data_IF_644275863150
#
_entry.id   IF_644275863150
#
_cell.length_a   1.000
_cell.length_b   1.000
_cell.length_c   1.000
_cell.angle_alpha   90.00
_cell.angle_beta   90.00
_cell.angle_gamma   90.00
#
_symmetry.space_group_name_H-M   'P 1'
#
loop_
_entity.id
_entity.type
_entity.pdbx_description
1 polymer ?
#
# COMPACT_ATOMS: atom_id res chain seq x y z
N UNK A 1 -6.70 -11.60 -2.20
CA UNK A 1 -6.27 -11.26 -0.52
C UNK A 1 -4.82 -11.68 -0.70
N UNK A 2 -4.29 -10.75 -0.84
CA UNK A 2 -2.54 -11.57 -0.44
C UNK A 2 -2.33 -11.91 1.35
N UNK A 3 -1.97 -12.94 1.32
CA UNK A 3 -2.30 -13.63 3.28
C UNK A 3 -0.80 -13.30 3.50
N UNK A 4 0.37 -12.39 2.76
CA UNK A 4 1.35 -12.09 3.82
C UNK A 4 1.92 -10.75 3.69
N UNK A 5 1.00 -9.64 3.44
CA UNK A 5 0.83 -8.42 3.41
C UNK A 5 0.54 -8.02 4.82
N UNK A 6 1.39 -7.07 5.08
CA UNK A 6 0.86 -6.34 6.29
C UNK A 6 -0.65 -5.30 6.65
N UNK A 7 -1.17 -4.68 5.51
CA UNK A 7 -2.10 -4.52 5.11
C UNK A 7 -2.28 -5.17 3.60
N UNK A 8 -3.75 -5.19 3.85
CA UNK A 8 -4.27 -6.06 2.30
C UNK A 8 -5.70 -4.85 2.31
N UNK A 9 -6.45 -4.00 1.14
CA UNK A 9 -7.56 -3.42 1.49
C UNK A 9 -8.18 -4.51 -0.30
N UNK A 10 -9.73 -4.51 -0.28
CA UNK A 10 -10.41 -5.52 -1.53
C UNK A 10 -11.36 -3.81 -1.67
N UNK A 11 -10.79 -3.61 -2.74
CA UNK A 11 -11.76 -2.28 -3.33
C UNK A 11 -12.64 -1.95 -4.34
N UNK A 12 -13.69 -1.17 -4.49
CA UNK A 12 -14.00 -0.79 -5.86
C UNK A 12 -13.72 0.12 -6.02
N UNK A 13 -13.57 0.42 -7.47
CA UNK A 13 -13.10 1.51 -8.40
C UNK A 13 -14.58 2.21 -8.48
N UNK A 14 -14.65 3.44 -7.70
CA UNK A 14 -15.07 4.88 -7.80
C UNK A 14 -15.08 5.76 -8.92
N UNK A 15 -13.88 6.23 -9.28
CA UNK A 15 -13.07 6.86 -10.18
C UNK A 15 -11.91 6.76 -10.99
N UNK A 16 -11.49 7.47 -11.87
CA UNK A 16 -10.64 7.63 -13.36
C UNK A 16 -10.03 9.17 -13.89
N UNK A 17 -8.77 9.23 -13.37
CA UNK A 17 -8.55 10.12 -14.10
C UNK A 17 -7.16 9.24 -14.80
N UNK A 18 -6.89 10.03 -16.27
CA UNK A 18 -5.71 9.69 -16.86
C UNK A 18 -4.68 11.00 -16.69
N UNK A 19 -4.10 10.72 -16.65
CA UNK A 19 -2.55 12.11 -16.36
C UNK A 19 -1.27 11.65 -16.89
N UNK A 20 -0.63 12.06 -18.24
CA UNK A 20 -0.10 11.61 -18.97
C UNK A 20 0.11 10.11 -19.47
N UNK A 21 1.04 9.57 -18.78
CA UNK A 21 0.92 7.96 -19.43
C UNK A 21 0.52 7.39 -18.05
N UNK A 22 -0.13 7.69 -17.22
CA UNK A 22 -0.50 7.09 -15.70
C UNK A 22 -2.04 6.99 -15.73
N UNK A 23 -2.83 6.27 -15.20
CA UNK A 23 -4.38 5.95 -14.31
C UNK A 23 -3.91 6.11 -13.38
N UNK A 24 -4.88 7.51 -12.44
CA UNK A 24 -5.07 7.66 -11.64
C UNK A 24 -6.76 7.08 -10.94
N UNK A 25 -6.31 5.67 -10.41
CA UNK A 25 -8.09 5.22 -9.96
C UNK A 25 -8.02 5.63 -8.31
N UNK A 26 -8.59 5.94 -8.56
CA UNK A 26 -10.00 6.19 -7.07
C UNK A 26 -10.93 5.15 -6.00
N UNK A 27 -10.33 4.23 -5.10
CA UNK A 27 -11.16 3.18 -4.62
C UNK A 27 -11.43 3.24 -3.79
N UNK A 28 -12.98 2.81 -3.36
CA UNK A 28 -13.79 3.17 -1.93
C UNK A 28 -13.49 1.33 -1.68
N UNK A 29 -12.88 1.22 -0.34
CA UNK A 29 -12.45 0.29 0.70
C UNK A 29 -13.98 -0.68 0.84
N UNK A 30 -14.04 -1.56 0.42
CA UNK A 30 -15.09 -2.36 0.91
C UNK A 30 -14.99 -4.36 2.12
N UNK A 31 -13.28 -4.15 1.56
CA UNK A 31 -12.82 -5.03 3.35
C UNK A 31 -11.64 -4.66 3.18
N UNK A 32 -10.72 -4.73 4.72
CA UNK A 32 -9.60 -4.85 5.07
C UNK A 32 -8.98 -6.08 5.94
N UNK A 33 -7.63 -5.89 5.95
CA UNK A 33 -6.87 -6.98 6.96
C UNK A 33 -5.71 -6.12 7.32
N UNK A 34 -6.05 -6.33 8.46
CA UNK A 34 -4.37 -6.21 9.33
C UNK A 34 -3.62 -6.48 9.36
N UNK A 35 -2.42 -6.93 9.56
CA UNK A 35 -1.55 -7.87 10.85
C UNK A 35 -0.50 -7.49 11.41
N UNK A 36 -0.88 -7.21 12.41
CA UNK A 36 0.21 -6.83 13.00
C UNK A 36 1.64 -7.48 13.71
N UNK A 37 2.54 -6.78 13.88
CA UNK A 37 3.92 -7.13 14.46
C UNK A 37 4.85 -7.52 12.71
N UNK A 38 4.41 -6.81 11.61
CA UNK A 38 4.77 -7.38 10.33
C UNK A 38 5.65 -5.95 10.30
N UNK A 39 6.57 -5.79 9.51
CA UNK A 39 7.91 -4.43 9.01
C UNK A 39 7.36 -4.15 7.83
N UNK A 40 6.98 -2.96 7.52
CA UNK A 40 7.18 -2.05 5.74
C UNK A 40 7.80 -2.76 5.61
N UNK A 41 8.31 -3.00 4.06
CA UNK A 41 9.15 -2.55 2.93
C UNK A 41 9.08 -1.13 2.51
N UNK A 42 10.47 -0.73 2.41
CA UNK A 42 10.96 0.63 1.78
C UNK A 42 11.20 0.04 0.38
N UNK A 43 10.83 0.96 -0.72
CA UNK A 43 11.68 1.29 -1.75
C UNK A 43 12.23 3.02 -1.60
N UNK A 44 13.70 3.05 -1.87
CA UNK A 44 13.91 4.21 -1.75
C UNK A 44 15.54 3.56 -2.66
N UNK A 45 15.84 4.91 -3.57
CA UNK A 45 16.66 4.69 -4.75
C UNK A 45 16.72 3.37 -5.53
N UNK A 46 15.81 2.23 -5.78
CA UNK A 46 15.94 1.18 -6.26
C UNK A 46 16.69 0.49 -5.26
N UNK A 47 16.42 0.68 -4.49
CA UNK A 47 16.75 -0.28 -3.14
C UNK A 47 15.91 -0.85 -1.94
N UNK A 48 15.89 -1.95 -1.28
CA UNK A 48 14.78 -2.45 -0.55
C UNK A 48 15.18 -2.03 0.77
N UNK A 49 14.59 -1.43 2.08
CA UNK A 49 14.76 -0.99 3.15
C UNK A 49 13.65 -1.56 4.56
N UNK A 50 13.76 -1.33 5.58
CA UNK A 50 12.68 -1.53 6.26
C UNK A 50 12.40 -0.36 7.64
N UNK A 51 11.36 0.41 7.88
CA UNK A 51 11.46 1.57 8.68
C UNK A 51 12.21 0.88 10.00
N UNK A 52 13.15 1.68 10.84
CA UNK A 52 13.79 1.80 12.13
C UNK A 52 13.35 3.42 12.72
N UNK A 53 12.51 3.06 13.70
CA UNK A 53 12.09 4.60 14.66
C UNK A 53 13.84 5.02 15.02
N UNK A 54 13.92 6.21 15.05
CA UNK A 54 14.99 6.52 15.58
C UNK A 54 14.34 7.01 17.11
N UNK A 55 14.90 6.50 17.92
CA UNK A 55 14.48 6.96 19.37
C UNK A 55 14.92 8.40 19.82
N UNK A 56 13.94 9.20 20.15
CA UNK A 56 13.93 10.71 20.55
C UNK A 56 14.90 11.23 21.57
#
# INVERSE_FOLDING_TARGET
MLKRAIAACDCEIVDRYEIGTHHILIGRIIDQMVQEGMRSLLSFDRRFGSFTALDG
#
